data_IF_290205473205
#
_entry.id   IF_290205473205
#
_cell.length_a   1.000
_cell.length_b   1.000
_cell.length_c   1.000
_cell.angle_alpha   90.00
_cell.angle_beta   90.00
_cell.angle_gamma   90.00
#
_symmetry.space_group_name_H-M   'P 1'
#
loop_
_entity.id
_entity.type
_entity.pdbx_description
1 polymer ?
#
# COMPACT_ATOMS: atom_id res chain seq x y z
N UNK A 1 1.26 -11.39 17.84
CA UNK A 1 0.84 -12.36 16.15
C UNK A 1 -0.32 -11.45 16.09
N UNK A 2 -0.39 -10.99 14.68
CA UNK A 2 -1.36 -10.11 13.86
C UNK A 2 -0.58 -9.95 12.59
N UNK A 3 -1.71 -9.70 12.08
CA UNK A 3 -1.89 -9.29 10.24
C UNK A 3 -1.02 -8.47 9.48
N UNK A 4 -0.40 -8.85 8.78
CA UNK A 4 0.74 -7.33 8.11
C UNK A 4 -0.41 -7.83 6.65
N UNK A 5 -0.68 -6.21 6.27
CA UNK A 5 -0.52 -6.54 4.64
C UNK A 5 0.67 -5.25 3.66
N UNK A 6 0.99 -5.76 2.70
CA UNK A 6 1.77 -5.57 2.19
C UNK A 6 1.15 -4.81 0.51
N UNK A 7 1.36 -3.58 0.35
CA UNK A 7 0.92 -3.27 -0.67
C UNK A 7 2.31 -2.40 -1.80
N UNK A 8 2.42 -3.76 -3.12
CA UNK A 8 2.88 -3.11 -4.36
C UNK A 8 2.07 -2.34 -5.37
N UNK A 9 2.65 -1.21 -5.92
CA UNK A 9 2.26 -0.43 -7.09
C UNK A 9 2.14 -1.42 -8.59
N UNK A 10 3.18 -2.45 -8.06
CA UNK A 10 3.72 -3.95 -9.64
C UNK A 10 2.89 -5.06 -9.01
N UNK A 11 2.05 -5.42 -9.67
CA UNK A 11 2.06 -7.43 -10.10
C UNK A 11 3.61 -7.95 -10.17
N UNK A 12 3.96 -7.52 -11.24
CA UNK A 12 5.76 -7.71 -11.38
C UNK A 12 6.65 -7.93 -9.98
N UNK A 13 6.29 -6.84 -9.76
CA UNK A 13 7.19 -6.40 -8.69
C UNK A 13 6.73 -7.17 -7.30
N UNK A 14 5.84 -7.37 -7.15
CA UNK A 14 4.88 -8.25 -6.18
C UNK A 14 5.31 -9.88 -6.26
N UNK A 15 5.43 -10.21 -7.56
CA UNK A 15 5.67 -11.83 -8.25
C UNK A 15 6.87 -12.00 -7.55
N UNK A 16 7.79 -11.03 -8.20
CA UNK A 16 9.39 -11.37 -7.90
C UNK A 16 9.79 -11.47 -6.44
N UNK A 17 9.19 -10.25 -5.74
CA UNK A 17 9.58 -10.16 -4.33
C UNK A 17 9.13 -11.66 -3.68
N UNK A 18 7.88 -12.39 -4.21
CA UNK A 18 7.85 -13.54 -3.28
C UNK A 18 7.84 -14.73 -3.97
N UNK A 19 8.47 -14.55 -5.27
CA UNK A 19 10.08 -15.75 -5.74
C UNK A 19 11.23 -15.69 -5.30
N UNK A 20 11.52 -14.62 -4.58
CA UNK A 20 13.16 -14.65 -3.94
C UNK A 20 13.08 -14.88 -2.42
N UNK A 21 11.63 -15.26 -2.03
CA UNK A 21 11.48 -15.33 -0.57
C UNK A 21 12.37 -16.54 -0.53
N UNK A 22 12.80 -16.56 1.10
CA UNK A 22 12.78 -18.23 1.38
C UNK A 22 11.59 -19.01 2.16
N UNK A 23 12.23 -20.16 1.79
CA UNK A 23 10.80 -20.81 1.99
C UNK A 23 9.72 -20.33 3.68
N UNK A 24 10.58 -20.26 4.44
CA UNK A 24 9.93 -20.28 5.65
C UNK A 24 8.99 -19.02 5.94
N UNK A 25 9.92 -18.31 5.05
CA UNK A 25 8.63 -16.54 4.89
C UNK A 25 7.90 -16.86 4.32
N UNK A 26 7.62 -17.59 2.96
CA UNK A 26 6.65 -17.65 2.07
C UNK A 26 5.52 -18.65 2.44
N UNK A 27 5.59 -19.27 3.29
CA UNK A 27 4.54 -19.65 3.98
C UNK A 27 3.77 -19.14 4.66
N UNK A 28 4.02 -18.11 5.51
CA UNK A 28 3.43 -16.86 6.03
C UNK A 28 2.68 -16.08 5.22
N UNK A 29 2.84 -16.51 3.87
CA UNK A 29 2.26 -15.18 2.62
C UNK A 29 0.80 -15.83 1.83
N UNK A 30 0.07 -15.02 1.88
CA UNK A 30 -0.82 -15.10 1.22
C UNK A 30 -0.69 -13.97 -0.13
N UNK A 31 -0.06 -14.26 -1.21
CA UNK A 31 -0.06 -13.05 -2.41
C UNK A 31 -1.50 -13.17 -3.28
N UNK A 32 -1.96 -12.18 -3.51
CA UNK A 32 -2.95 -11.91 -4.50
C UNK A 32 -2.19 -12.10 -5.98
N UNK A 33 -4.21 -12.98 -6.44
CA UNK A 33 -3.83 -14.53 -7.45
C UNK A 33 -3.79 -15.59 -7.37
N UNK A 34 -3.41 -16.19 -6.04
CA UNK A 34 -3.00 -17.50 -5.59
C UNK A 34 -4.87 -18.32 -5.30
N UNK A 35 -5.47 -17.22 -4.71
CA UNK A 35 -7.26 -17.28 -4.19
C UNK A 35 -7.68 -16.49 -4.61
N UNK A 36 -9.23 -16.51 -4.96
CA UNK A 36 -9.50 -15.13 -4.91
C UNK A 36 -9.96 -14.55 -3.94
N UNK A 37 -9.71 -13.00 -3.61
CA UNK A 37 -9.77 -12.09 -2.83
C UNK A 37 -10.18 -12.17 -1.65
N UNK A 38 -11.87 -13.25 -1.57
CA UNK A 38 -12.61 -13.13 -0.40
C UNK A 38 -11.74 -14.74 -0.08
N UNK A 39 -11.66 -15.38 -0.34
CA UNK A 39 -10.52 -16.99 -0.15
C UNK A 39 -9.22 -16.54 0.13
N UNK A 40 -8.30 -15.37 0.42
CA UNK A 40 -7.51 -15.05 1.03
C UNK A 40 -7.73 -14.46 2.23
N UNK A 41 -8.63 -13.42 2.56
CA UNK A 41 -8.90 -12.61 3.18
C UNK A 41 -10.03 -13.75 4.45
N UNK A 42 -10.51 -14.95 3.65
CA UNK A 42 -11.19 -15.85 5.26
C UNK A 42 -10.09 -16.21 5.70
N UNK A 43 -8.70 -16.97 4.80
CA UNK A 43 -7.44 -17.40 5.53
C UNK A 43 -7.05 -16.69 6.50
N UNK A 44 -6.54 -15.27 5.86
CA UNK A 44 -5.47 -14.73 6.19
C UNK A 44 -5.92 -14.61 7.96
N UNK A 45 -7.55 -14.11 7.97
CA UNK A 45 -8.42 -13.83 9.26
C UNK A 45 -8.25 -15.51 10.05
N UNK A 46 -8.56 -16.67 9.89
CA UNK A 46 -8.14 -18.06 10.00
C UNK A 46 -6.94 -18.24 10.82
N UNK A 47 -5.90 -17.82 10.19
CA UNK A 47 -4.41 -18.38 10.69
C UNK A 47 -4.32 -17.18 11.96
N UNK A 48 -4.27 -16.24 11.81
CA UNK A 48 -4.47 -15.18 12.91
C UNK A 48 -5.57 -15.59 14.07
N UNK A 49 -6.66 -15.60 14.14
CA UNK A 49 -7.36 -16.89 14.80
C UNK A 49 -6.84 -17.87 15.71
N UNK A 50 -5.99 -18.54 14.94
CA UNK A 50 -5.27 -19.39 15.49
C UNK A 50 -3.85 -19.28 15.93
N UNK A 51 -3.85 -17.57 16.24
CA UNK A 51 -2.11 -17.35 16.70
C UNK A 51 -1.51 -17.30 16.02
N UNK A 52 -1.21 -17.85 14.64
CA UNK A 52 -0.48 -17.87 13.96
C UNK A 52 0.28 -16.29 12.94
N UNK A 53 1.06 -16.15 12.89
CA UNK A 53 1.33 -14.94 11.57
C UNK A 53 0.86 -15.44 10.21
N UNK A 54 0.31 -14.08 9.53
CA UNK A 54 -0.17 -14.21 8.35
C UNK A 54 -0.03 -12.70 7.63
N UNK A 55 0.57 -12.75 6.22
CA UNK A 55 0.75 -11.67 5.30
C UNK A 55 -0.01 -11.91 4.07
N UNK A 56 0.07 -10.99 3.94
CA UNK A 56 -0.90 -10.73 2.66
C UNK A 56 -0.84 -9.49 1.81
N UNK A 57 0.06 -10.14 0.39
CA UNK A 57 0.39 -9.36 -0.75
C UNK A 57 -0.64 -9.11 -1.19
N UNK A 58 -0.87 -7.84 -1.80
CA UNK A 58 -1.68 -7.46 -2.60
C UNK A 58 -0.96 -5.91 -3.67
N UNK A 59 -2.09 -5.48 -4.89
CA UNK A 59 -1.99 -4.26 -5.05
C UNK A 59 -3.31 -3.38 -4.19
N UNK A 60 -2.81 -2.24 -4.70
CA UNK A 60 -3.81 -1.11 -4.00
C UNK A 60 -5.18 -1.15 -4.12
N UNK A 61 -5.25 -1.60 -5.56
CA UNK A 61 -6.88 -2.75 -6.19
C UNK A 61 -7.57 -3.28 -4.65
N UNK A 62 -6.49 -4.42 -4.63
CA UNK A 62 -6.81 -5.47 -3.43
C UNK A 62 -7.55 -5.24 -2.21
N UNK A 63 -6.49 -3.52 -1.38
CA UNK A 63 -6.41 -3.50 -0.51
C UNK A 63 -7.87 -2.46 -0.72
N UNK A 64 -8.20 -2.05 -1.67
CA UNK A 64 -9.51 -1.19 -1.98
C UNK A 64 -10.87 -1.98 -1.41
N UNK A 65 -10.58 -3.57 -1.66
CA UNK A 65 -11.94 -4.77 -1.72
C UNK A 65 -12.03 -5.47 -0.35
N UNK A 66 -10.78 -5.14 0.68
CA UNK A 66 -10.67 -6.07 1.59
C UNK A 66 -11.14 -5.57 3.36
N UNK A 67 -11.43 -5.81 4.05
CA UNK A 67 -11.69 -5.49 5.64
C UNK A 67 -10.53 -6.37 6.63
N UNK A 68 -10.20 -6.11 7.32
CA UNK A 68 -9.35 -6.39 8.23
C UNK A 68 -9.22 -5.68 10.02
N UNK A 69 -10.12 -5.62 10.53
CA UNK A 69 -10.06 -4.78 11.77
C UNK A 69 -9.49 -5.58 12.73
N UNK A 70 -9.03 -4.64 13.60
CA UNK A 70 -7.58 -5.02 14.36
C UNK A 70 -6.85 -5.71 14.54
N UNK A 71 -6.71 -6.50 15.18
CA UNK A 71 -5.48 -7.97 15.03
C UNK A 71 -5.18 -8.29 13.54
N UNK A 72 -6.44 -8.41 12.81
CA UNK A 72 -6.48 -8.87 11.09
C UNK A 72 -5.40 -8.14 10.55
N UNK A 73 -5.07 -6.45 10.87
CA UNK A 73 -4.09 -5.91 10.29
C UNK A 73 -3.46 -4.71 10.91
N UNK A 74 -2.55 -4.94 11.80
CA UNK A 74 -1.60 -3.90 12.56
C UNK A 74 -0.74 -3.88 12.09
N UNK A 75 -0.47 -4.17 11.04
CA UNK A 75 0.97 -3.84 9.99
C UNK A 75 0.89 -3.80 8.63
N UNK A 76 0.88 -2.17 7.85
CA UNK A 76 0.72 -1.93 6.60
C UNK A 76 2.21 -1.62 6.36
N UNK A 77 2.43 -2.56 5.06
CA UNK A 77 3.95 -1.91 4.34
C UNK A 77 3.68 -1.31 2.89
N UNK A 78 4.39 -0.18 2.45
CA UNK A 78 4.04 -0.03 1.57
C UNK A 78 5.46 0.57 0.72
N UNK A 79 5.40 -0.50 -0.24
CA UNK A 79 6.58 -1.05 -1.03
C UNK A 79 7.07 -0.16 -1.58
N UNK A 80 6.00 0.70 -2.34
CA UNK A 80 6.77 2.05 -3.41
C UNK A 80 5.52 2.96 -3.40
N UNK A 81 5.70 4.19 -3.38
CA UNK A 81 5.13 5.37 -3.40
C UNK A 81 3.67 5.38 -4.54
N UNK A 82 2.67 5.36 -4.68
CA UNK A 82 1.32 4.91 -5.26
C UNK A 82 1.19 5.60 -6.62
N UNK A 83 2.29 6.20 -7.56
CA UNK A 83 2.12 7.15 -8.16
C UNK A 83 1.69 6.25 -9.14
N UNK A 84 0.37 6.55 -10.26
CA UNK A 84 -0.22 6.13 -10.83
C UNK A 84 0.97 5.73 -12.33
N UNK A 85 0.87 4.60 -12.64
CA UNK A 85 1.88 4.22 -14.09
C UNK A 85 0.96 5.32 -15.11
N UNK A 86 0.93 6.09 -16.35
CA UNK A 86 0.07 6.59 -16.96
C UNK A 86 -0.17 5.41 -17.95
N UNK A 87 -1.07 4.24 -18.07
CA UNK A 87 -1.46 3.51 -18.94
C UNK A 87 -2.81 3.50 -19.37
N UNK A 88 -3.48 4.69 -18.79
CA UNK A 88 -4.73 4.82 -19.03
C UNK A 88 -4.89 6.76 -20.07
N UNK A 89 -5.13 5.88 -21.45
CA UNK A 89 -5.56 7.35 -22.55
C UNK A 89 -6.13 8.55 -21.80
N UNK A 90 -7.08 8.68 -21.01
CA UNK A 90 -7.77 9.04 -21.01
C UNK A 90 -7.02 9.93 -19.33
N UNK A 91 -5.82 9.51 -18.53
CA UNK A 91 -4.92 9.72 -18.06
C UNK A 91 -3.87 11.22 -18.67
N UNK A 92 -3.46 10.17 -19.88
CA UNK A 92 -2.47 10.56 -20.87
C UNK A 92 -3.41 12.01 -21.36
N UNK A 93 -3.86 11.99 -21.87
CA UNK A 93 -4.80 13.37 -22.32
C UNK A 93 -5.10 14.08 -21.68
N UNK A 94 -5.73 14.01 -20.32
CA UNK A 94 -5.48 15.20 -19.19
C UNK A 94 -4.21 15.47 -18.71
N UNK A 95 -3.13 14.83 -18.76
CA UNK A 95 -1.98 15.28 -18.57
C UNK A 95 -1.12 16.39 -19.80
N UNK A 96 -1.57 15.73 -20.73
CA UNK A 96 -1.06 16.67 -22.28
C UNK A 96 -1.96 17.79 -22.02
N UNK A 97 -3.16 17.64 -21.87
CA UNK A 97 -4.16 18.95 -21.84
C UNK A 97 -3.58 20.17 -20.56
N UNK A 98 -3.06 19.64 -19.13
CA UNK A 98 -2.92 20.44 -18.68
C UNK A 98 -1.55 21.04 -18.74
N UNK A 99 -0.86 20.23 -19.32
CA UNK A 99 0.59 20.98 -19.76
C UNK A 99 0.42 22.06 -21.00
N UNK A 100 -0.66 21.94 -21.79
CA UNK A 100 -0.96 22.78 -22.93
C UNK A 100 -1.27 23.79 -21.98
N UNK A 101 -1.76 23.93 -21.36
CA UNK A 101 -2.12 24.97 -20.54
C UNK A 101 -1.27 25.70 -19.38
N UNK A 102 -0.20 25.44 -19.77
CA UNK A 102 1.05 25.81 -18.78
C UNK A 102 1.26 25.32 -17.18
N UNK A 103 0.60 24.62 -16.92
CA UNK A 103 0.10 23.46 -15.64
C UNK A 103 1.62 22.28 -15.69
N UNK A 104 1.99 21.58 -14.80
CA UNK A 104 2.29 20.68 -14.36
C UNK A 104 1.93 18.78 -13.99
N UNK A 105 1.91 18.36 -14.71
CA UNK A 105 0.65 17.10 -14.97
C UNK A 105 1.27 15.92 -13.61
N UNK A 106 1.93 16.30 -13.09
CA UNK A 106 2.79 15.87 -12.05
C UNK A 106 2.48 16.48 -11.08
N UNK A 107 2.83 17.25 -10.53
CA UNK A 107 1.85 18.35 -9.17
C UNK A 107 0.54 18.33 -9.19
N UNK A 108 -0.14 18.65 -10.28
CA UNK A 108 -1.36 18.90 -10.45
C UNK A 108 -2.30 17.29 -10.60
N UNK A 109 -1.50 16.54 -10.99
CA UNK A 109 -2.26 15.14 -11.11
C UNK A 109 -1.94 13.71 -10.52
N UNK A 110 -1.07 13.89 -11.08
CA UNK A 110 -0.10 12.41 -10.04
C UNK A 110 0.38 12.52 -8.45
N UNK A 111 0.38 13.51 -7.99
CA UNK A 111 1.01 14.18 -6.45
C UNK A 111 -0.03 13.96 -5.61
N UNK A 112 -1.37 14.78 -6.10
CA UNK A 112 -2.20 14.38 -5.22
C UNK A 112 -3.03 13.06 -5.31
N UNK A 113 -3.02 12.60 -6.42
CA UNK A 113 -3.43 10.66 -6.33
C UNK A 113 -3.14 10.34 -5.77
N UNK A 114 -1.42 9.93 -5.69
CA UNK A 114 -0.84 9.07 -5.01
C UNK A 114 -0.49 9.55 -3.25
N UNK A 115 -0.91 11.01 -3.38
CA UNK A 115 -1.68 11.50 -1.52
C UNK A 115 -2.32 10.73 -0.93
N UNK A 116 -3.81 10.69 -2.06
CA UNK A 116 -4.67 10.25 -1.70
C UNK A 116 -5.01 8.70 -1.40
N UNK A 117 -4.39 8.06 -2.50
CA UNK A 117 -3.86 6.64 -2.46
C UNK A 117 -2.72 6.42 -1.29
N UNK A 118 -2.38 7.02 -0.61
CA UNK A 118 -1.27 6.53 0.69
C UNK A 118 -2.33 6.56 1.47
N UNK A 119 -2.82 7.60 1.73
CA UNK A 119 -4.02 7.97 2.98
C UNK A 119 -4.51 6.68 3.29
N UNK A 120 -5.16 6.51 1.77
CA UNK A 120 -6.50 5.31 1.87
C UNK A 120 -5.89 4.05 2.70
N UNK A 121 -4.44 3.57 1.94
CA UNK A 121 -3.77 2.18 2.23
C UNK A 121 -3.39 2.59 3.84
N UNK A 122 -2.82 3.98 4.16
CA UNK A 122 -2.21 3.65 5.42
C UNK A 122 -3.73 3.91 6.88
N UNK A 123 -5.14 4.28 5.86
CA UNK A 123 -6.57 3.76 6.59
C UNK A 123 -6.75 2.70 7.06
N UNK A 124 -6.12 1.53 6.33
CA UNK A 124 -6.72 0.33 6.07
C UNK A 124 -6.15 -0.28 7.55
N UNK A 125 -5.60 0.27 8.08
CA UNK A 125 -4.83 -0.14 9.65
C UNK A 125 -5.71 0.85 11.27
N UNK A 126 -6.24 1.57 10.53
CA UNK A 126 -6.83 2.29 11.70
C UNK A 126 -8.72 2.49 10.88
N UNK A 127 -8.96 1.45 11.41
CA UNK A 127 -10.64 1.72 11.36
C UNK A 127 -11.60 2.19 12.74
N UNK A 128 -11.30 2.32 13.84
CA UNK A 128 -11.57 2.62 15.16
C UNK A 128 -10.50 3.34 16.07
N UNK A 129 -11.00 4.38 16.54
CA UNK A 129 -9.94 5.16 17.49
C UNK A 129 -9.38 4.64 18.32
N UNK A 130 -9.65 3.22 18.68
CA UNK A 130 -8.55 2.37 19.51
C UNK A 130 -8.03 1.23 18.90
N UNK A 131 -7.96 1.51 17.27
CA UNK A 131 -7.02 0.46 16.52
C UNK A 131 -5.47 1.12 16.56
N UNK A 132 -4.39 0.21 16.78
CA UNK A 132 -2.85 0.65 16.86
C UNK A 132 -2.32 -0.75 15.77
N UNK A 133 -0.92 0.40 15.27
CA UNK A 133 -0.37 -0.41 14.18
C UNK A 133 0.52 0.51 14.01
N UNK A 134 0.96 0.03 12.82
CA UNK A 134 2.56 0.73 12.19
C UNK A 134 2.11 0.68 10.64
N UNK A 135 2.66 1.79 9.94
CA UNK A 135 2.40 1.93 8.58
C UNK A 135 4.02 1.80 7.67
N UNK A 136 4.50 1.10 7.37
CA UNK A 136 6.14 1.26 7.08
C UNK A 136 6.26 1.88 5.20
N UNK A 137 6.50 2.44 5.02
CA UNK A 137 6.68 3.04 3.65
C UNK A 137 8.33 3.00 3.39
N UNK A 138 8.71 1.61 2.09
CA UNK A 138 10.16 1.30 1.64
C UNK A 138 10.53 2.57 0.49
N UNK A 139 9.83 3.24 0.30
CA UNK A 139 10.25 4.08 -0.52
C UNK A 139 11.24 5.06 -0.58
N UNK A 140 12.51 5.51 -0.66
CA UNK A 140 13.23 6.54 -0.34
C UNK A 140 13.06 8.29 -1.00
N UNK A 141 12.39 8.09 -1.84
CA UNK A 141 11.54 8.86 -2.53
C UNK A 141 10.80 10.20 -1.37
N UNK A 142 10.47 9.01 -0.86
CA UNK A 142 9.46 10.19 0.91
C UNK A 142 10.46 11.33 1.40
N UNK A 143 11.63 10.80 1.37
CA UNK A 143 12.97 11.54 2.27
C UNK A 143 13.59 12.44 1.25
N UNK A 144 14.00 11.52 0.14
CA UNK A 144 14.65 12.56 -0.71
C UNK A 144 14.14 13.70 -1.60
N UNK A 145 12.88 13.35 -1.90
CA UNK A 145 12.27 14.34 -2.82
C UNK A 145 12.04 15.35 -2.31
N UNK A 146 11.27 16.75 -2.81
CA UNK A 146 10.80 17.71 -2.49
C UNK A 146 9.40 17.75 -2.14
N UNK A 147 9.02 16.71 -2.71
CA UNK A 147 7.30 16.21 -2.24
C UNK A 147 6.84 15.63 -1.33
N UNK A 148 8.32 14.51 -0.96
CA UNK A 148 7.95 14.03 -0.07
C UNK A 148 7.46 14.53 1.44
N UNK A 149 8.03 15.45 1.75
CA UNK A 149 7.63 16.25 2.78
C UNK A 149 5.55 16.51 2.94
N UNK A 150 5.00 16.83 1.25
CA UNK A 150 4.00 17.12 1.17
C UNK A 150 3.27 16.07 1.35
N UNK A 151 3.58 14.78 0.61
CA UNK A 151 3.48 13.27 1.04
C UNK A 151 2.79 12.63 2.25
N UNK A 152 3.97 12.87 2.97
CA UNK A 152 4.11 12.75 4.40
C UNK A 152 2.88 13.83 4.89
N UNK A 153 2.84 15.34 5.12
CA UNK A 153 1.95 16.16 5.97
C UNK A 153 0.24 15.87 5.57
N UNK A 154 0.43 15.11 4.20
CA UNK A 154 -1.16 14.88 4.02
C UNK A 154 -1.54 12.86 4.83
N UNK A 155 -0.78 12.64 5.47
CA UNK A 155 -0.72 11.25 6.53
C UNK A 155 -1.84 12.08 7.49
N UNK A 156 -2.92 10.76 8.25
CA UNK A 156 -2.96 11.34 9.13
C UNK A 156 -2.15 11.09 10.76
N UNK A 157 -2.21 11.95 11.64
CA UNK A 157 -1.28 12.42 12.81
C UNK A 157 -0.33 10.95 13.20
N UNK A 158 0.32 10.31 12.47
CA UNK A 158 1.07 9.20 13.26
C UNK A 158 2.39 9.88 14.04
N UNK A 159 2.90 9.13 14.96
CA UNK A 159 4.19 8.98 15.23
C UNK A 159 5.42 8.70 13.97
N UNK A 160 6.05 9.50 14.01
CA UNK A 160 6.71 9.24 12.86
C UNK A 160 8.31 9.01 12.95
N UNK A 161 9.23 8.36 12.12
CA UNK A 161 10.05 7.57 12.36
C UNK A 161 11.42 7.06 11.01
N UNK A 162 12.11 7.56 10.57
CA UNK A 162 12.95 7.96 9.86
C UNK A 162 13.80 7.28 9.69
N UNK A 163 13.57 5.98 9.23
CA UNK A 163 15.57 5.47 9.10
C UNK A 163 16.02 5.33 8.22
N UNK A 164 17.62 5.32 7.95
CA UNK A 164 18.39 6.01 7.23
C UNK A 164 18.67 4.54 6.56
#
# INVERSE_FOLDING_TARGET
KAGTLVLFSSKRQMEQVFDELPNDLARLILIQGQYSNREMVRLHKERIDQGKTSVLLGLASFAEGVDLPGDYCRHVVIAKLPFAVPNEPLQEALAEWIESQGGNSFFDISLPLASLRLIQASGRLLRTETDTGTVSILDKRLVTKRYGKQLLDALPPFHREVGH
#
